data_IF_935573702264
#
_entry.id   IF_935573702264
#
_cell.length_a   1.000
_cell.length_b   1.000
_cell.length_c   1.000
_cell.angle_alpha   90.00
_cell.angle_beta   90.00
_cell.angle_gamma   90.00
#
_symmetry.space_group_name_H-M   'P 1'
#
loop_
_entity.id
_entity.type
_entity.pdbx_description
1 polymer ?
#
# COMPACT_ATOMS: atom_id res chain seq x y z
N UNK A 1 -4.59 -15.48 22.07
CA UNK A 1 -4.41 -15.53 20.52
C UNK A 1 -3.20 -14.82 20.16
N UNK A 2 -2.08 -14.62 20.34
CA UNK A 2 -1.60 -13.81 19.66
C UNK A 2 -1.07 -13.52 18.71
N UNK A 3 -1.51 -12.70 17.37
CA UNK A 3 -1.40 -12.71 16.06
C UNK A 3 -0.45 -13.13 15.35
N UNK A 4 -0.06 -13.92 14.35
CA UNK A 4 0.66 -13.70 13.47
C UNK A 4 0.82 -12.36 12.46
N UNK A 5 0.56 -11.44 12.81
CA UNK A 5 0.28 -9.97 12.28
C UNK A 5 1.19 -9.28 12.39
N UNK A 6 2.18 -9.52 13.36
CA UNK A 6 3.52 -8.86 13.94
C UNK A 6 4.66 -8.87 12.89
N UNK A 7 4.18 -9.88 11.64
CA UNK A 7 5.43 -9.75 11.24
C UNK A 7 6.20 -8.54 10.36
N UNK A 8 5.40 -7.76 9.60
CA UNK A 8 6.21 -6.63 9.50
C UNK A 8 6.47 -5.50 10.28
N UNK A 9 5.80 -5.79 11.30
CA UNK A 9 6.51 -4.66 12.83
C UNK A 9 8.21 -4.76 12.83
N UNK A 10 8.24 -6.07 13.14
CA UNK A 10 9.49 -6.78 13.38
C UNK A 10 11.08 -6.26 12.68
N UNK A 11 10.12 -6.45 11.10
CA UNK A 11 11.22 -6.28 10.42
C UNK A 11 11.89 -4.89 9.96
N UNK A 12 13.68 -4.77 9.76
CA UNK A 12 14.40 -3.22 9.79
C UNK A 12 13.74 -3.09 8.93
N UNK A 13 13.99 -1.82 8.05
CA UNK A 13 13.93 -0.91 6.88
C UNK A 13 14.43 -1.74 5.68
N UNK A 14 15.91 -2.32 6.04
CA UNK A 14 16.39 -2.63 4.74
C UNK A 14 15.69 -3.87 3.90
N UNK A 15 15.15 -4.77 5.22
CA UNK A 15 14.08 -6.30 5.01
C UNK A 15 12.89 -5.99 4.34
N UNK A 16 11.97 -4.94 4.73
CA UNK A 16 11.10 -4.59 3.66
C UNK A 16 11.26 -3.66 2.92
N UNK A 17 12.61 -3.05 2.67
CA UNK A 17 12.97 -2.51 1.20
C UNK A 17 13.37 -3.73 0.16
N UNK A 18 13.94 -4.74 0.74
CA UNK A 18 14.11 -5.59 -0.20
C UNK A 18 12.92 -6.25 -0.60
N UNK A 19 11.97 -6.62 0.68
CA UNK A 19 11.11 -7.32 0.49
C UNK A 19 10.07 -6.88 -0.42
N UNK A 20 9.46 -5.53 -0.60
CA UNK A 20 8.95 -5.00 -1.34
C UNK A 20 9.28 -4.65 -2.80
N UNK A 21 10.60 -4.48 -3.17
CA UNK A 21 10.99 -4.06 -4.26
C UNK A 21 12.18 -4.98 -4.65
N UNK A 22 12.26 -6.55 -4.27
CA UNK A 22 12.65 -7.67 -4.69
C UNK A 22 12.27 -7.90 -6.36
N UNK A 23 11.05 -7.76 -6.20
CA UNK A 23 10.42 -8.84 -8.06
C UNK A 23 11.25 -7.40 -8.79
N UNK A 24 10.95 -5.75 -8.23
CA UNK A 24 11.30 -4.87 -9.30
C UNK A 24 12.72 -4.79 -9.79
N UNK A 25 13.93 -5.46 -9.03
CA UNK A 25 15.01 -5.78 -8.72
C UNK A 25 15.72 -6.71 -9.50
N UNK A 26 15.01 -7.74 -9.38
CA UNK A 26 14.97 -9.17 -9.93
C UNK A 26 14.51 -9.22 -11.67
N UNK A 27 13.49 -7.85 -11.99
CA UNK A 27 13.17 -7.96 -13.21
C UNK A 27 14.41 -7.26 -14.21
N UNK A 28 14.59 -6.43 -13.57
CA UNK A 28 15.72 -5.20 -14.09
C UNK A 28 17.11 -5.82 -14.00
N UNK A 29 17.38 -6.87 -13.19
CA UNK A 29 18.61 -7.44 -13.43
C UNK A 29 18.91 -8.47 -14.08
N UNK A 30 17.85 -9.67 -14.07
CA UNK A 30 17.68 -10.98 -15.25
C UNK A 30 16.98 -10.19 -16.59
N UNK A 31 17.86 -10.64 -17.42
CA UNK A 31 16.78 -10.44 -18.84
C UNK A 31 16.21 -11.87 -18.59
N UNK A 32 14.98 -11.77 -18.10
CA UNK A 32 14.12 -12.53 -18.08
C UNK A 32 13.51 -13.01 -19.28
N UNK A 33 13.39 -13.93 -20.03
CA UNK A 33 13.04 -14.73 -21.48
C UNK A 33 11.80 -13.90 -21.68
N UNK A 34 11.55 -13.48 -22.84
CA UNK A 34 10.61 -13.46 -23.03
C UNK A 34 9.23 -13.97 -22.84
N UNK A 35 8.81 -14.47 -21.71
CA UNK A 35 7.58 -15.68 -21.14
C UNK A 35 7.06 -14.25 -20.10
N UNK A 36 6.05 -13.85 -20.68
CA UNK A 36 4.92 -13.09 -20.54
C UNK A 36 4.31 -13.65 -18.82
N UNK A 37 4.28 -14.70 -18.40
CA UNK A 37 3.72 -15.51 -17.26
C UNK A 37 4.94 -15.41 -16.26
N UNK A 38 6.13 -14.98 -16.77
CA UNK A 38 6.99 -14.89 -15.55
C UNK A 38 6.89 -13.28 -15.31
N UNK A 39 6.77 -12.68 -15.80
CA UNK A 39 6.89 -10.45 -15.51
C UNK A 39 5.78 -10.33 -14.99
N UNK A 40 4.77 -11.05 -15.69
CA UNK A 40 3.07 -11.29 -14.72
C UNK A 40 3.17 -11.83 -13.13
N UNK A 41 4.02 -13.36 -12.99
CA UNK A 41 3.88 -13.87 -11.80
C UNK A 41 4.71 -12.43 -10.50
N UNK A 42 6.03 -12.16 -11.18
CA UNK A 42 6.66 -11.55 -10.50
C UNK A 42 5.99 -9.44 -10.12
N UNK A 43 5.59 -9.24 -11.29
CA UNK A 43 4.34 -8.00 -10.40
C UNK A 43 3.80 -8.29 -9.79
N UNK A 44 2.82 -9.43 -10.18
CA UNK A 44 1.46 -9.56 -8.89
C UNK A 44 1.77 -10.12 -7.57
N UNK A 45 2.83 -11.15 -7.11
CA UNK A 45 3.60 -11.41 -5.98
C UNK A 45 4.28 -9.42 -5.34
N UNK A 46 4.47 -8.50 -6.12
CA UNK A 46 5.39 -7.04 -5.73
C UNK A 46 4.15 -6.94 -5.17
N UNK A 47 2.60 -6.61 -5.75
CA UNK A 47 1.58 -5.67 -5.40
C UNK A 47 1.22 -6.70 -4.63
N UNK A 48 1.29 -8.05 -4.13
CA UNK A 48 0.51 -8.76 -3.21
C UNK A 48 0.81 -8.49 -1.67
N UNK A 49 2.53 -8.66 -1.98
CA UNK A 49 3.09 -8.23 -0.63
C UNK A 49 2.84 -7.31 -0.22
N UNK A 50 2.74 -5.84 -0.93
CA UNK A 50 2.88 -4.05 -0.95
C UNK A 50 1.58 -4.44 -0.30
N UNK A 51 0.50 -4.86 -0.51
CA UNK A 51 -1.01 -4.35 0.00
C UNK A 51 -1.02 -5.20 1.19
N UNK A 52 -0.15 -6.32 1.41
CA UNK A 52 -0.87 -6.96 2.62
C UNK A 52 0.27 -6.48 3.68
N UNK A 53 1.35 -5.94 3.42
CA UNK A 53 2.09 -4.71 4.23
C UNK A 53 1.00 -3.70 4.75
N UNK A 54 0.66 -2.98 3.50
CA UNK A 54 -0.68 -1.59 3.95
C UNK A 54 -1.37 -2.38 4.99
N UNK A 55 -3.06 -3.25 4.99
CA UNK A 55 -3.51 -3.94 5.67
C UNK A 55 -3.08 -3.88 6.70
N UNK A 56 -1.93 -4.95 6.76
CA UNK A 56 -1.38 -5.52 7.97
C UNK A 56 -0.94 -4.12 9.62
N UNK A 57 -0.42 -3.36 8.18
CA UNK A 57 0.26 -1.92 9.18
C UNK A 57 -1.30 -1.30 9.67
N UNK A 58 -1.91 -0.92 8.77
CA UNK A 58 -3.00 0.25 8.69
C UNK A 58 -4.09 -0.83 10.03
N UNK A 59 -4.08 -1.76 10.17
CA UNK A 59 -4.77 -2.49 11.02
C UNK A 59 -4.45 -2.43 12.56
N UNK A 60 -3.06 -2.40 12.41
CA UNK A 60 -2.43 -2.66 13.52
C UNK A 60 -2.80 -1.10 13.97
N UNK A 61 -1.68 -0.09 13.51
CA UNK A 61 -2.23 1.54 13.70
C UNK A 61 -4.04 1.72 14.19
N UNK A 62 -4.98 1.08 13.28
CA UNK A 62 -5.57 1.35 13.83
C UNK A 62 -6.42 1.00 15.60
N UNK A 63 -6.35 -0.87 15.99
CA UNK A 63 -6.29 -1.05 17.01
C UNK A 63 -5.90 -0.26 17.92
N UNK A 64 -4.74 0.48 17.90
CA UNK A 64 -3.93 0.92 18.75
C UNK A 64 -4.31 3.05 18.86
N UNK A 65 -4.61 3.54 17.91
CA UNK A 65 -5.55 4.78 17.42
C UNK A 65 -7.19 4.93 17.58
N UNK A 66 -7.79 3.74 17.74
CA UNK A 66 -8.88 3.57 17.75
C UNK A 66 -9.75 4.35 19.21
N UNK A 67 -8.49 4.43 19.96
CA UNK A 67 -9.28 5.34 21.31
C UNK A 67 -8.84 6.98 21.20
N UNK A 68 -7.75 7.62 20.23
CA UNK A 68 -7.50 8.62 20.10
C UNK A 68 -7.79 9.33 18.92
N UNK A 69 -8.63 8.62 18.08
CA UNK A 69 -9.50 9.03 16.50
C UNK A 69 -10.44 8.54 16.11
N UNK A 70 -11.41 8.89 15.62
CA UNK A 70 -12.52 8.34 15.35
C UNK A 70 -12.39 7.38 13.61
N UNK A 71 -11.34 6.96 12.87
CA UNK A 71 -11.44 6.55 11.65
C UNK A 71 -11.81 5.75 11.21
N UNK A 72 -12.76 5.56 10.35
CA UNK A 72 -14.14 4.57 9.75
C UNK A 72 -13.14 3.43 8.53
N UNK A 73 -12.87 1.87 9.74
CA UNK A 73 -12.23 1.05 9.66
C UNK A 73 -12.98 -0.02 8.53
N UNK A 74 -14.47 0.02 8.64
CA UNK A 74 -15.28 -0.21 7.02
C UNK A 74 -14.76 0.29 5.74
N UNK A 75 -14.26 1.60 6.14
CA UNK A 75 -14.22 2.42 4.71
C UNK A 75 -13.14 2.40 4.12
N UNK A 76 -12.06 2.35 5.18
CA UNK A 76 -10.74 1.48 4.93
C UNK A 76 -10.95 0.16 3.78
N UNK A 77 -11.35 -0.72 4.42
CA UNK A 77 -11.29 -2.00 4.11
C UNK A 77 -12.02 -2.04 2.34
N UNK A 78 -13.50 -1.17 2.02
CA UNK A 78 -13.59 -1.07 1.52
C UNK A 78 -12.97 -0.58 0.09
N UNK A 79 -12.24 0.34 0.31
CA UNK A 79 -11.41 0.85 -0.61
C UNK A 79 -10.13 0.06 -0.58
N UNK A 80 -9.62 -0.87 -0.10
CA UNK A 80 -8.74 -1.64 -0.05
C UNK A 80 -8.84 -3.00 -1.05
N UNK A 81 -10.09 -3.25 -0.90
CA UNK A 81 -10.57 -4.50 -1.51
C UNK A 81 -10.90 -4.18 -3.12
N UNK A 82 -11.59 -2.85 -2.95
CA UNK A 82 -11.84 -2.15 -4.09
C UNK A 82 -10.28 -2.32 -5.58
N UNK A 83 -9.35 -1.68 -4.54
CA UNK A 83 -7.96 -1.37 -5.19
C UNK A 83 -7.39 -2.66 -5.48
N UNK A 84 -7.56 -3.86 -4.43
CA UNK A 84 -7.07 -5.18 -5.33
C UNK A 84 -7.90 -5.67 -6.28
N UNK A 85 -8.76 -5.55 -6.20
CA UNK A 85 -9.87 -6.26 -7.52
C UNK A 85 -9.59 -4.99 -8.90
N UNK A 86 -9.52 -3.98 -8.42
CA UNK A 86 -9.25 -2.62 -9.97
C UNK A 86 -7.29 -3.36 -10.71
N UNK A 87 -6.96 -3.63 -9.77
CA UNK A 87 -5.54 -3.83 -9.49
C UNK A 87 -5.30 -5.35 -10.72
N UNK A 88 -6.17 -6.37 -10.04
CA UNK A 88 -6.22 -7.61 -10.63
C UNK A 88 -7.00 -7.41 -11.98
N UNK A 89 -7.83 -6.63 -12.43
CA UNK A 89 -8.85 -6.41 -13.16
C UNK A 89 -7.75 -5.99 -14.45
N UNK A 90 -6.56 -4.51 -14.11
CA UNK A 90 -5.99 -3.99 -14.66
C UNK A 90 -4.69 -5.29 -15.32
N UNK A 91 -3.72 -5.80 -14.54
CA UNK A 91 -3.55 -7.17 -14.88
C UNK A 91 -4.15 -8.62 -15.62
N UNK A 92 -5.15 -8.88 -15.47
CA UNK A 92 -5.88 -9.30 -16.77
C UNK A 92 -5.94 -9.03 -18.12
N UNK A 93 -6.36 -7.83 -18.28
CA UNK A 93 -6.24 -7.09 -19.77
C UNK A 93 -5.51 -7.34 -20.00
N UNK A 94 -5.59 -7.70 -21.48
CA UNK A 94 -4.56 -8.37 -22.54
C UNK A 94 -3.85 -7.02 -22.58
N UNK A 95 -2.72 -6.82 -23.17
CA UNK A 95 -1.75 -5.47 -24.13
C UNK A 95 -2.92 -5.41 -24.70
N UNK A 96 -2.96 -3.80 -25.22
CA UNK A 96 -4.09 -3.40 -26.33
C UNK A 96 -3.21 -3.27 -27.32
N UNK A 97 -3.41 -4.67 -27.94
CA UNK A 97 -2.50 -5.00 -29.52
C UNK A 97 -3.93 -4.05 -30.58
N UNK A 98 -4.82 -3.75 -29.96
CA UNK A 98 -6.24 -3.72 -30.91
C UNK A 98 -6.85 -2.48 -29.93
N UNK A 99 -7.38 -1.04 -31.04
CA UNK A 99 -8.35 -0.61 -30.86
C UNK A 99 -9.35 -0.65 -29.58
N UNK A 100 -9.57 -2.04 -28.60
CA UNK A 100 -10.32 -2.41 -27.69
C UNK A 100 -9.76 -1.05 -26.20
N UNK A 101 -9.23 -0.15 -26.66
CA UNK A 101 -8.68 0.37 -25.36
C UNK A 101 -8.91 1.96 -25.93
N UNK A 102 -9.28 2.39 -27.22
CA UNK A 102 -10.13 3.43 -27.75
C UNK A 102 -11.40 3.73 -27.52
N UNK A 103 -12.04 2.22 -27.51
CA UNK A 103 -13.42 2.12 -27.39
C UNK A 103 -14.00 1.94 -25.94
N UNK A 104 -13.06 1.37 -25.39
CA UNK A 104 -13.75 1.50 -23.83
C UNK A 104 -12.36 2.18 -22.81
N UNK A 105 -11.06 2.61 -23.25
CA UNK A 105 -10.59 3.63 -22.33
C UNK A 105 -11.46 4.71 -21.56
N UNK A 106 -12.39 5.27 -22.32
CA UNK A 106 -12.76 6.23 -21.60
C UNK A 106 -13.76 6.17 -20.64
N UNK A 107 -14.94 5.02 -20.58
CA UNK A 107 -15.36 3.81 -19.68
C UNK A 107 -14.49 4.05 -18.70
N UNK A 108 -13.16 3.59 -18.70
CA UNK A 108 -12.37 3.05 -17.02
C UNK A 108 -12.02 3.95 -16.70
N UNK A 109 -12.08 5.59 -17.32
CA UNK A 109 -11.13 6.51 -16.13
C UNK A 109 -11.93 6.43 -15.25
N UNK A 110 -13.23 6.84 -15.04
CA UNK A 110 -14.08 6.81 -13.43
C UNK A 110 -13.06 5.58 -12.58
N UNK A 111 -13.61 4.75 -12.86
CA UNK A 111 -13.22 3.71 -12.34
C UNK A 111 -11.62 3.70 -11.93
N UNK A 112 -10.80 4.13 -12.82
CA UNK A 112 -9.20 4.25 -12.44
C UNK A 112 -8.84 5.76 -11.46
N UNK A 113 -10.12 6.78 -11.53
CA UNK A 113 -9.82 7.88 -10.62
C UNK A 113 -10.48 7.56 -9.51
N UNK A 114 -11.54 6.89 -9.51
CA UNK A 114 -11.74 6.04 -7.93
C UNK A 114 -10.77 4.97 -7.15
N UNK A 115 -10.35 4.46 -8.19
CA UNK A 115 -8.60 3.30 -7.64
C UNK A 115 -7.83 4.30 -7.09
N UNK A 116 -7.58 5.45 -7.55
CA UNK A 116 -6.52 6.38 -7.16
C UNK A 116 -6.58 6.78 -6.11
N UNK A 117 -8.08 7.73 -6.12
CA UNK A 117 -8.74 8.16 -4.51
C UNK A 117 -8.86 6.85 -3.52
N UNK A 118 -9.01 5.65 -3.53
CA UNK A 118 -9.10 4.56 -2.82
C UNK A 118 -7.53 4.44 -2.60
N UNK A 119 -6.50 4.67 -3.14
CA UNK A 119 -4.67 4.75 -3.10
C UNK A 119 -4.61 5.57 -1.98
N UNK A 120 -5.20 6.77 -2.29
CA UNK A 120 -4.92 7.78 -1.60
C UNK A 120 -5.23 7.90 -0.07
N UNK A 121 -6.72 7.96 -0.20
CA UNK A 121 -7.60 7.11 1.37
C UNK A 121 -6.78 6.87 2.21
N UNK A 122 -6.39 5.42 1.52
CA UNK A 122 -5.30 4.26 2.33
C UNK A 122 -4.14 4.60 3.04
N UNK A 123 -3.40 5.60 1.97
CA UNK A 123 -1.91 6.24 2.47
C UNK A 123 -2.83 7.67 3.37
N UNK A 124 -3.44 8.08 3.49
CA UNK A 124 -4.32 8.65 4.49
C UNK A 124 -4.16 8.44 5.63
N UNK A 125 -5.13 7.66 5.42
CA UNK A 125 -5.44 6.92 6.84
C UNK A 125 -4.72 6.20 7.88
N UNK A 126 -3.48 5.77 7.13
CA UNK A 126 -2.26 5.52 7.93
C UNK A 126 -1.34 6.39 8.23
N UNK A 127 -1.50 7.37 7.75
CA UNK A 127 -0.50 8.73 7.73
C UNK A 127 -1.31 9.12 9.26
N UNK A 128 -2.53 9.68 9.22
CA UNK A 128 -3.19 10.19 10.56
C UNK A 128 -3.72 9.26 11.79
N UNK A 129 -3.09 7.84 11.29
CA UNK A 129 -3.25 6.56 12.21
C UNK A 129 -1.92 7.24 12.97
N UNK A 130 -1.10 7.24 12.52
CA UNK A 130 0.75 7.06 13.05
C UNK A 130 0.73 8.41 13.71
N UNK A 131 0.71 9.84 12.78
CA UNK A 131 1.14 10.88 13.47
C UNK A 131 0.27 11.01 14.92
N UNK A 132 -1.04 11.19 14.63
CA UNK A 132 -2.02 11.50 15.78
C UNK A 132 -1.42 9.94 17.24
N UNK A 133 -1.06 9.00 16.95
CA UNK A 133 -0.57 7.62 17.87
C UNK A 133 1.06 8.23 18.71
N UNK A 134 2.17 9.11 17.53
CA UNK A 134 3.05 9.68 17.98
C UNK A 134 2.62 11.14 18.81
N UNK A 135 2.00 11.76 18.32
CA UNK A 135 1.20 13.44 19.60
C UNK A 135 0.49 12.82 20.38
N UNK A 136 -0.10 11.67 20.62
CA UNK A 136 -1.20 11.25 21.70
C UNK A 136 -2.09 12.13 21.37
N UNK A 137 -2.96 12.25 20.35
CA UNK A 137 -3.53 13.04 20.58
C UNK A 137 -4.44 13.10 18.78
N UNK A 138 -5.60 13.67 18.56
CA UNK A 138 -6.00 13.92 17.02
C UNK A 138 -5.07 15.28 16.39
N UNK A 139 -4.14 14.42 15.39
CA UNK A 139 -3.66 15.80 14.48
C UNK A 139 -4.60 16.07 13.68
N UNK A 140 -4.23 17.65 13.14
CA UNK A 140 -4.61 18.09 12.24
C UNK A 140 -4.13 17.65 10.74
N UNK A 141 -5.10 18.24 9.95
CA UNK A 141 -4.33 17.49 8.38
C UNK A 141 -3.47 17.92 7.67
N UNK A 142 -2.74 18.93 8.15
CA UNK A 142 -1.48 19.46 7.62
C UNK A 142 -0.50 18.86 8.44
N UNK A 143 -0.78 18.41 9.25
CA UNK A 143 0.31 17.84 10.50
C UNK A 143 0.98 16.91 9.97
N UNK A 144 0.05 15.42 9.04
CA UNK A 144 0.08 14.76 8.67
C UNK A 144 0.47 14.71 6.95
N UNK A 145 0.83 15.62 6.55
CA UNK A 145 1.10 15.95 5.27
C UNK A 145 2.79 14.83 4.77
N UNK A 146 3.62 15.52 5.90
CA UNK A 146 4.97 15.26 5.86
C UNK A 146 4.91 13.62 5.87
N UNK A 147 4.23 12.83 6.85
CA UNK A 147 3.79 11.76 6.82
C UNK A 147 3.55 10.56 5.43
N UNK A 148 2.14 11.55 5.06
CA UNK A 148 1.54 10.83 3.95
C UNK A 148 2.68 11.02 2.44
N UNK A 149 3.31 12.31 2.81
CA UNK A 149 4.52 12.23 1.62
C UNK A 149 5.41 11.19 1.21
N UNK A 150 5.97 10.43 2.74
CA UNK A 150 6.53 9.30 3.12
C UNK A 150 5.94 8.49 2.99
N UNK A 151 4.66 7.82 2.89
CA UNK A 151 4.14 6.84 2.27
C UNK A 151 3.81 6.80 0.96
N UNK A 152 3.69 7.80 0.29
CA UNK A 152 3.53 7.96 -1.13
C UNK A 152 4.65 7.82 -2.22
N UNK A 153 5.85 8.37 -1.31
CA UNK A 153 7.40 8.15 -1.62
C UNK A 153 8.15 6.95 -1.06
N UNK A 154 7.48 5.73 -1.25
CA UNK A 154 8.10 4.44 -0.58
C UNK A 154 9.41 3.97 -0.43
N UNK A 155 10.28 3.85 -1.46
CA UNK A 155 11.38 3.73 -1.81
C UNK A 155 12.37 4.56 -0.79
N UNK A 156 11.88 5.78 -0.26
CA UNK A 156 12.57 6.77 0.44
C UNK A 156 12.03 6.43 1.75
N UNK A 157 10.42 6.65 1.82
CA UNK A 157 9.89 6.72 3.13
C UNK A 157 9.88 6.00 4.36
N UNK A 158 10.04 4.80 3.55
CA UNK A 158 10.33 2.95 4.12
C UNK A 158 11.12 3.65 5.22
N UNK A 159 12.19 3.68 5.09
CA UNK A 159 13.66 4.39 5.90
C UNK A 159 13.23 5.36 7.01
N UNK A 160 12.45 5.88 6.91
CA UNK A 160 11.81 6.94 8.03
C UNK A 160 10.65 6.51 8.99
N UNK A 161 9.43 5.74 7.66
CA UNK A 161 8.31 4.98 8.33
C UNK A 161 8.54 3.77 9.22
N UNK A 162 9.01 2.97 8.92
CA UNK A 162 9.57 1.57 9.59
C UNK A 162 10.00 1.70 11.08
N UNK A 163 10.89 2.45 11.26
CA UNK A 163 11.32 2.43 12.66
C UNK A 163 10.08 3.63 13.55
N UNK A 164 9.62 4.35 13.16
CA UNK A 164 8.23 5.03 13.41
C UNK A 164 7.34 4.09 14.02
N UNK A 165 7.00 3.21 13.05
CA UNK A 165 5.89 2.24 12.95
C UNK A 165 6.48 0.88 14.32
N UNK A 166 7.31 0.85 14.07
CA UNK A 166 8.21 0.13 15.19
C UNK A 166 8.07 0.16 16.57
N UNK A 167 8.68 1.54 16.68
CA UNK A 167 8.73 2.03 18.16
C UNK A 167 7.25 1.99 18.74
N UNK A 168 6.06 2.87 17.57
CA UNK A 168 4.58 2.30 18.33
C UNK A 168 3.93 1.31 18.16
N UNK A 169 4.15 0.58 17.42
CA UNK A 169 4.00 -1.23 17.49
C UNK A 169 4.70 -1.49 18.28
N UNK A 170 5.82 -1.74 19.39
CA UNK A 170 6.61 -2.27 20.14
C UNK A 170 5.94 -1.59 21.60
N UNK A 171 5.72 -0.75 22.07
CA UNK A 171 5.00 0.00 22.99
C UNK A 171 3.54 -0.29 23.11
#
# INVERSE_FOLDING_TARGET
>A
MVNKLILYSNLKSWQLFLLLFLSGIVEGLIPLTDNYFTHLFLQCSAVIIYMHWVYSTAKQLNNRASSIIKLSWRFFKVNYVYTLIWIFFIFILPEPKNNVFDTFGSLLIPFHLYASFCVFYMLWFMSKSLTSLEANKETANKEILITLFLFGFLPIGIWWLQPRIRVILAG
#
